data_IF_554312331722
#
_entry.id   IF_554312331722
#
_cell.length_a   1.000
_cell.length_b   1.000
_cell.length_c   1.000
_cell.angle_alpha   90.00
_cell.angle_beta   90.00
_cell.angle_gamma   90.00
#
_symmetry.space_group_name_H-M   'P 1'
#
loop_
_entity.id
_entity.type
_entity.pdbx_description
1 polymer ?
#
# COMPACT_ATOMS: atom_id res chain seq x y z
N UNK A 1 -13.72 -21.40 0.88
CA UNK A 1 -13.48 -19.71 0.68
C UNK A 1 -11.79 -19.81 0.50
N UNK A 2 -11.85 -18.97 -0.83
CA UNK A 2 -10.30 -18.57 -0.81
C UNK A 2 -9.83 -17.41 -0.21
N UNK A 3 -9.39 -17.32 0.92
CA UNK A 3 -9.13 -16.21 1.78
C UNK A 3 -8.55 -14.98 0.60
N UNK A 4 -8.95 -14.13 0.77
CA UNK A 4 -8.47 -12.78 -0.01
C UNK A 4 -6.93 -12.55 0.25
N UNK A 5 -6.47 -12.24 -0.61
CA UNK A 5 -4.92 -12.35 -0.59
C UNK A 5 -4.12 -10.84 0.10
N UNK A 6 -3.97 -11.15 0.69
CA UNK A 6 -2.71 -10.20 1.75
C UNK A 6 -1.75 -9.70 0.92
N UNK A 7 -1.23 -8.47 0.82
CA UNK A 7 0.28 -8.06 0.69
C UNK A 7 1.38 -7.30 1.59
N UNK A 8 2.12 -7.14 2.15
CA UNK A 8 3.02 -6.67 2.74
C UNK A 8 4.36 -5.82 2.17
N UNK A 9 3.70 -4.65 2.00
CA UNK A 9 5.22 -4.24 1.23
C UNK A 9 6.23 -3.07 2.18
N UNK A 10 7.28 -3.11 2.47
CA UNK A 10 7.90 -2.47 2.84
C UNK A 10 8.68 -1.48 2.07
N UNK A 11 9.19 -0.56 2.70
CA UNK A 11 9.62 0.92 1.98
C UNK A 11 8.63 1.58 1.25
N UNK A 12 7.32 1.40 1.41
CA UNK A 12 6.11 1.67 0.85
C UNK A 12 5.62 3.03 0.53
N UNK A 13 6.05 3.89 1.35
CA UNK A 13 6.03 5.37 1.37
C UNK A 13 6.70 5.91 0.28
N UNK A 14 6.82 5.69 -0.80
CA UNK A 14 7.21 6.10 -2.06
C UNK A 14 8.04 5.31 -2.69
N UNK A 15 8.26 5.84 -4.00
CA UNK A 15 8.68 5.20 -5.49
C UNK A 15 8.33 3.61 -5.77
N UNK A 16 8.81 2.80 -6.44
CA UNK A 16 8.08 1.48 -6.23
C UNK A 16 7.89 0.78 -5.52
N UNK A 17 7.57 1.22 -4.01
CA UNK A 17 7.01 0.52 -3.07
C UNK A 17 5.44 1.38 -3.09
N UNK A 18 5.34 2.07 -3.19
CA UNK A 18 3.88 3.04 -3.14
C UNK A 18 3.47 2.66 -4.57
N UNK A 19 3.91 2.71 -5.92
CA UNK A 19 3.08 2.07 -6.97
C UNK A 19 2.91 0.57 -6.74
N UNK A 20 3.91 -0.27 -5.93
CA UNK A 20 3.25 -1.52 -5.83
C UNK A 20 1.98 -1.47 -5.37
N UNK A 21 2.25 -0.70 -3.68
CA UNK A 21 0.54 -0.58 -3.11
C UNK A 21 -0.11 -0.14 -4.17
N UNK A 22 -0.41 0.71 -4.83
CA UNK A 22 -1.23 0.67 -5.93
C UNK A 22 -1.78 0.33 -6.39
N UNK A 23 -0.61 -0.60 -6.92
CA UNK A 23 -1.22 -2.00 -8.45
C UNK A 23 -1.86 -2.97 -7.51
N UNK A 24 -1.32 -3.09 -6.60
CA UNK A 24 -1.73 -4.80 -5.52
C UNK A 24 -3.14 -4.29 -5.08
N UNK A 25 -3.58 -3.29 -4.58
CA UNK A 25 -4.97 -2.79 -4.15
C UNK A 25 -5.73 -2.06 -5.45
N UNK A 26 -5.34 -2.05 -6.52
CA UNK A 26 -6.15 -1.72 -7.67
C UNK A 26 -7.31 -3.36 -8.53
N UNK A 27 -6.24 -4.44 -8.04
CA UNK A 27 -6.31 -6.05 -8.40
C UNK A 27 -7.25 -6.07 -6.78
N UNK A 28 -7.47 -5.73 -6.01
CA UNK A 28 -8.87 -6.25 -4.99
C UNK A 28 -8.04 -6.91 -3.79
N UNK A 29 -6.66 -6.76 -4.27
CA UNK A 29 -5.87 -7.25 -2.43
C UNK A 29 -5.95 -6.56 -1.46
N UNK A 30 -5.75 -6.25 -0.37
CA UNK A 30 -6.10 -5.95 1.08
C UNK A 30 -3.86 -5.65 0.63
N UNK A 31 -3.76 -4.62 1.17
CA UNK A 31 -2.58 -4.13 1.26
C UNK A 31 -2.17 -3.40 2.48
N UNK A 32 -0.87 -4.20 2.93
CA UNK A 32 -0.31 -3.27 4.05
C UNK A 32 0.98 -2.56 4.19
N UNK A 33 0.22 -1.13 3.95
CA UNK A 33 1.88 -0.10 3.50
C UNK A 33 2.69 0.08 5.02
N UNK A 34 4.16 -0.64 4.35
CA UNK A 34 4.93 -0.45 5.77
C UNK A 34 6.08 0.79 5.53
N UNK A 35 5.48 1.67 6.70
CA UNK A 35 6.90 2.80 6.54
C UNK A 35 7.68 2.65 8.19
N UNK A 36 8.76 3.05 8.05
CA UNK A 36 9.42 3.66 9.28
C UNK A 36 9.18 5.14 9.97
N UNK A 37 8.39 6.05 8.80
CA UNK A 37 7.96 7.27 9.46
C UNK A 37 6.18 7.04 9.02
N UNK A 38 5.39 7.29 10.08
CA UNK A 38 4.28 7.38 10.15
C UNK A 38 3.45 8.36 9.68
N UNK A 39 3.83 9.44 9.49
CA UNK A 39 3.66 11.25 8.76
C UNK A 39 3.47 10.35 7.30
N UNK A 40 4.77 10.16 6.99
CA UNK A 40 5.23 9.56 5.75
C UNK A 40 4.36 8.50 4.75
N UNK A 41 4.13 7.54 6.01
CA UNK A 41 2.92 6.42 5.60
C UNK A 41 2.01 6.77 5.41
N UNK A 42 1.30 7.30 6.66
CA UNK A 42 -0.33 8.28 6.01
C UNK A 42 -0.05 9.55 4.72
N UNK A 43 0.03 10.31 4.33
CA UNK A 43 0.40 11.00 3.06
C UNK A 43 1.20 9.89 1.85
N UNK A 44 1.44 8.66 2.12
CA UNK A 44 1.35 8.03 1.28
C UNK A 44 -0.02 7.27 1.23
N UNK A 45 -0.70 6.90 2.03
CA UNK A 45 -2.20 6.08 2.13
C UNK A 45 -3.38 7.23 1.55
N UNK A 46 -3.20 8.45 1.92
CA UNK A 46 -4.00 9.49 1.35
C UNK A 46 -3.76 9.44 -0.39
N UNK A 47 -2.45 9.53 -0.69
CA UNK A 47 -1.95 9.49 -2.49
C UNK A 47 -2.79 7.94 -2.96
N UNK A 48 -2.59 7.05 -2.18
CA UNK A 48 -3.49 5.67 -2.86
C UNK A 48 -4.97 5.32 -3.09
N UNK A 49 -5.47 6.15 -1.54
CA UNK A 49 -6.81 5.90 -1.50
C UNK A 49 -7.55 7.51 -2.11
N UNK A 50 -7.13 8.40 -2.63
CA UNK A 50 -7.86 9.32 -3.44
C UNK A 50 -8.53 8.73 -4.55
N UNK A 51 -9.82 8.87 -4.80
CA UNK A 51 -10.27 8.71 -5.75
C UNK A 51 -10.05 8.65 -7.47
#
# INVERSE_FOLDING_TARGET
MEGSKIAVVTGANKGLGLETCRQLASRGLTVILCSRDREKGQAALDRISAP
#
